data_IF_791445731835
#
_entry.id   IF_791445731835
#
_cell.length_a   1.000
_cell.length_b   1.000
_cell.length_c   1.000
_cell.angle_alpha   90.00
_cell.angle_beta   90.00
_cell.angle_gamma   90.00
#
_symmetry.space_group_name_H-M   'P 1'
#
loop_
_entity.id
_entity.type
_entity.pdbx_description
1 polymer ?
#
# COMPACT_ATOMS: atom_id res chain seq x y z
N UNK A 1 -9.00 -25.40 -5.48
CA UNK A 1 -9.25 -24.39 -5.51
C UNK A 1 -8.26 -24.10 -3.99
N UNK A 2 -7.19 -23.08 -4.16
CA UNK A 2 -6.70 -22.91 -2.74
C UNK A 2 -6.82 -21.55 -1.82
N UNK A 3 -7.47 -20.94 -3.38
CA UNK A 3 -7.11 -19.23 -2.66
C UNK A 3 -8.51 -18.41 -2.44
N UNK A 4 -8.63 -17.63 -1.49
CA UNK A 4 -9.58 -16.89 -1.28
C UNK A 4 -9.23 -15.50 -2.24
N UNK A 5 -9.46 -15.35 -3.61
CA UNK A 5 -9.81 -14.53 -4.38
C UNK A 5 -10.95 -14.55 -5.18
N UNK A 6 -11.54 -13.63 -6.03
CA UNK A 6 -12.56 -13.05 -6.86
C UNK A 6 -11.86 -13.49 -8.44
N UNK A 7 -11.63 -12.28 -9.17
CA UNK A 7 -10.77 -12.28 -10.42
C UNK A 7 -9.75 -12.03 -10.14
N UNK A 8 -8.60 -12.78 -10.83
CA UNK A 8 -7.09 -12.59 -10.70
C UNK A 8 -6.93 -11.42 -11.12
N UNK A 9 -7.42 -10.80 -11.97
CA UNK A 9 -7.06 -9.29 -12.22
C UNK A 9 -6.78 -8.67 -10.95
N UNK A 10 -8.02 -8.45 -10.16
CA UNK A 10 -8.42 -7.71 -8.86
C UNK A 10 -7.76 -8.11 -7.76
N UNK A 11 -7.24 -8.91 -7.73
CA UNK A 11 -6.99 -9.02 -6.03
C UNK A 11 -6.15 -7.97 -5.23
N UNK A 12 -5.17 -7.15 -6.31
CA UNK A 12 -4.59 -6.13 -6.13
C UNK A 12 -5.40 -4.92 -4.74
N UNK A 13 -6.23 -4.39 -6.09
CA UNK A 13 -7.58 -3.86 -5.47
C UNK A 13 -8.18 -3.57 -4.72
N UNK A 14 -8.67 -5.56 -4.56
CA UNK A 14 -9.73 -5.90 -3.49
C UNK A 14 -8.91 -5.83 -2.26
N UNK A 15 -7.87 -6.24 -2.33
CA UNK A 15 -6.79 -6.32 -1.32
C UNK A 15 -6.37 -4.99 -0.58
N UNK A 16 -6.19 -4.10 -0.94
CA UNK A 16 -5.49 -2.11 -1.43
C UNK A 16 -7.06 -1.37 -0.51
N UNK A 17 -8.39 -2.10 -0.94
CA UNK A 17 -9.85 -1.18 -0.70
C UNK A 17 -9.75 -2.11 0.78
N UNK A 18 -9.41 -3.17 0.77
CA UNK A 18 -9.76 -3.71 2.13
C UNK A 18 -8.52 -3.34 3.23
N UNK A 19 -7.88 -2.89 3.06
CA UNK A 19 -6.35 -2.40 3.76
C UNK A 19 -6.59 -1.05 4.55
N UNK A 20 -7.61 -0.19 2.83
CA UNK A 20 -8.23 1.19 3.50
C UNK A 20 -9.14 1.31 4.50
N UNK A 21 -10.05 0.18 4.14
CA UNK A 21 -11.31 -0.02 4.91
C UNK A 21 -10.81 0.15 6.53
N UNK A 22 -10.38 -1.21 6.71
CA UNK A 22 -9.40 -1.83 7.87
C UNK A 22 -9.27 -0.85 8.61
N UNK A 23 -7.95 0.13 7.86
CA UNK A 23 -7.15 1.11 8.71
C UNK A 23 -7.33 2.46 8.65
N UNK A 24 -8.28 3.12 8.86
CA UNK A 24 -8.69 4.64 8.42
C UNK A 24 -7.29 5.48 8.86
N UNK A 25 -6.44 5.72 9.61
CA UNK A 25 -5.45 6.07 9.36
C UNK A 25 -4.00 5.82 8.37
N UNK A 26 -4.52 5.00 7.29
CA UNK A 26 -4.00 5.01 6.40
C UNK A 26 -4.81 6.22 5.12
N UNK A 27 -4.24 6.77 3.75
CA UNK A 27 -5.00 6.62 2.11
C UNK A 27 -4.37 6.15 1.74
N UNK A 28 -5.64 5.31 0.35
CA UNK A 28 -5.18 4.42 -0.57
C UNK A 28 -5.42 5.75 -1.68
N UNK A 29 -4.22 6.05 -2.30
CA UNK A 29 -4.44 6.85 -3.52
C UNK A 29 -4.63 6.04 -4.71
N UNK A 30 -5.26 6.04 -5.62
CA UNK A 30 -5.74 5.69 -7.26
C UNK A 30 -5.32 6.48 -8.11
N UNK A 31 -4.42 6.02 -9.60
CA UNK A 31 -3.77 6.71 -10.58
C UNK A 31 -2.77 7.50 -10.30
N UNK A 32 -1.99 7.28 -9.72
CA UNK A 32 -1.18 6.01 -9.38
C UNK A 32 -1.57 5.22 -8.15
N UNK A 33 -1.58 4.20 -8.34
CA UNK A 33 -2.17 3.24 -6.90
C UNK A 33 -0.17 3.47 -6.14
N UNK A 34 -0.84 4.01 -4.74
CA UNK A 34 0.06 4.21 -3.62
C UNK A 34 -0.94 4.34 -2.09
N UNK A 35 -0.26 3.82 -1.00
CA UNK A 35 -0.74 4.41 0.44
C UNK A 35 0.26 5.10 1.08
N UNK A 36 -0.52 6.23 1.82
CA UNK A 36 0.25 7.07 2.69
C UNK A 36 -0.37 6.89 4.38
N UNK A 37 0.31 7.86 5.43
CA UNK A 37 -0.63 8.09 6.44
C UNK A 37 -1.47 8.82 6.10
N UNK A 38 -2.26 8.91 6.79
CA UNK A 38 -3.35 10.07 6.88
C UNK A 38 -3.53 11.48 6.92
N UNK A 39 -2.49 11.33 8.39
CA UNK A 39 -1.83 12.71 8.30
C UNK A 39 -0.75 12.89 7.27
N UNK A 40 -0.09 12.57 6.65
CA UNK A 40 0.43 12.91 5.88
C UNK A 40 0.01 14.23 4.75
N UNK A 41 0.83 15.49 4.78
CA UNK A 41 2.59 15.28 5.16
C UNK A 41 2.50 15.89 6.14
N UNK A 42 3.69 15.38 7.29
CA UNK A 42 4.39 15.76 8.62
C UNK A 42 5.29 16.56 8.31
N UNK A 43 5.14 18.09 9.18
CA UNK A 43 5.96 18.80 8.70
C UNK A 43 7.08 19.31 9.29
N UNK A 44 8.40 19.43 9.25
CA UNK A 44 9.53 19.49 9.93
C UNK A 44 9.84 17.94 10.56
N UNK A 45 10.08 17.25 9.44
CA UNK A 45 10.15 15.06 9.28
C UNK A 45 10.44 14.94 8.15
N UNK A 46 11.80 13.93 7.84
CA UNK A 46 12.33 13.18 7.10
C UNK A 46 10.94 12.38 6.65
N UNK A 47 10.64 12.15 5.30
CA UNK A 47 9.27 11.19 5.01
C UNK A 47 10.21 10.07 4.61
N UNK A 48 9.55 8.86 5.17
CA UNK A 48 10.71 7.73 4.64
C UNK A 48 9.40 6.63 3.94
N UNK A 49 9.75 6.14 2.98
CA UNK A 49 8.80 5.74 1.79
C UNK A 49 10.02 4.55 0.96
N UNK A 50 9.25 3.61 0.65
CA UNK A 50 9.12 2.11 0.44
C UNK A 50 8.58 1.56 -0.61
N UNK A 51 8.55 0.33 -1.39
CA UNK A 51 7.55 0.06 -2.25
C UNK A 51 8.21 -1.34 -2.64
N UNK A 52 7.36 -2.08 -3.59
CA UNK A 52 7.79 -3.33 -4.08
C UNK A 52 6.33 -4.24 -5.07
N UNK A 53 6.77 -5.13 -4.91
CA UNK A 53 5.28 -6.15 -5.53
C UNK A 53 4.49 -6.53 -4.83
N UNK A 54 3.16 -6.56 -4.74
CA UNK A 54 2.70 -7.61 -3.74
C UNK A 54 2.94 -8.91 -3.76
N UNK A 55 2.22 -9.22 -2.50
CA UNK A 55 2.20 -10.83 -2.39
C UNK A 55 3.23 -10.99 -1.48
N UNK A 56 3.77 -10.11 -0.79
CA UNK A 56 4.83 -9.98 0.62
C UNK A 56 4.42 -9.18 2.08
N UNK A 57 3.12 -9.15 1.54
CA UNK A 57 2.13 -8.75 2.69
C UNK A 57 2.36 -9.61 4.28
N UNK A 58 2.99 -8.36 5.24
CA UNK A 58 2.45 -7.10 5.32
C UNK A 58 3.66 -6.37 4.54
N UNK A 59 4.32 -6.38 4.15
CA UNK A 59 5.25 -5.52 3.56
C UNK A 59 4.67 -5.56 2.33
N UNK A 60 4.73 -4.01 2.19
CA UNK A 60 5.29 -2.59 3.13
C UNK A 60 4.07 -2.02 3.27
N UNK A 61 3.17 -2.20 2.99
CA UNK A 61 1.78 -0.96 3.49
C UNK A 61 1.56 -1.20 4.99
N UNK A 62 1.70 -2.71 5.67
CA UNK A 62 1.89 -2.90 7.11
C UNK A 62 2.65 -2.18 7.80
N UNK A 63 3.46 -1.50 7.46
CA UNK A 63 4.68 -0.96 8.30
C UNK A 63 4.19 1.04 8.02
N UNK A 64 3.11 1.11 7.34
CA UNK A 64 2.79 2.67 7.12
C UNK A 64 2.46 3.15 8.55
N UNK A 65 3.23 4.33 9.04
CA UNK A 65 2.94 4.82 10.36
C UNK A 65 3.52 5.62 11.00
N UNK A 66 3.75 5.91 12.51
CA UNK A 66 4.29 6.76 13.11
C UNK A 66 5.56 6.01 13.70
N UNK A 67 6.72 6.16 13.33
CA UNK A 67 8.04 5.57 13.66
C UNK A 67 8.28 4.61 13.07
N UNK A 68 7.69 4.64 11.48
CA UNK A 68 8.32 3.64 10.21
C UNK A 68 7.48 4.71 8.86
N UNK A 69 7.36 3.84 8.03
CA UNK A 69 7.08 4.78 7.05
C UNK A 69 6.13 5.96 6.44
N UNK A 70 6.64 6.74 5.80
CA UNK A 70 5.69 8.17 5.84
C UNK A 70 4.38 7.42 4.74
N UNK A 71 4.91 6.36 3.71
CA UNK A 71 3.89 6.20 2.58
C UNK A 71 4.76 4.69 1.67
N UNK A 72 4.36 4.03 0.85
CA UNK A 72 4.48 3.16 0.54
C UNK A 72 3.94 2.81 -0.96
N UNK A 73 4.62 2.07 -2.15
CA UNK A 73 4.12 1.63 -2.97
C UNK A 73 3.40 -0.25 -2.64
N UNK A 74 2.86 -0.20 -3.26
CA UNK A 74 2.03 -2.06 -4.00
C UNK A 74 2.27 -2.25 -5.43
N UNK A 75 2.64 -2.69 -6.16
CA UNK A 75 2.87 -2.97 -7.64
C UNK A 75 2.16 -4.25 -7.83
N UNK A 76 2.27 -4.64 -8.51
CA UNK A 76 1.10 -6.27 -9.38
C UNK A 76 1.50 -6.85 -8.36
N UNK A 77 1.26 -8.22 -8.36
CA UNK A 77 1.79 -9.56 -7.46
C UNK A 77 3.03 -9.24 -8.29
N UNK A 78 4.16 -9.72 -7.38
CA UNK A 78 6.04 -9.94 -7.59
C UNK A 78 6.79 -8.91 -8.88
N UNK A 79 5.66 -7.84 -8.92
CA UNK A 79 6.73 -7.11 -10.17
C UNK A 79 6.56 -5.29 -9.70
N UNK A 80 8.02 -4.92 -9.94
CA UNK A 80 7.93 -3.39 -9.28
C UNK A 80 7.23 -2.46 -9.89
N UNK A 81 6.36 -2.24 -8.98
CA UNK A 81 5.40 -0.24 -9.18
C UNK A 81 6.27 0.05 -9.64
N UNK A 82 5.91 0.56 -11.28
CA UNK A 82 6.73 1.79 -12.51
C UNK A 82 6.65 2.88 -11.64
N UNK A 83 7.69 3.95 -11.68
CA UNK A 83 8.58 5.09 -11.33
C UNK A 83 7.43 6.75 -11.11
N UNK A 84 6.26 5.69 -12.03
CA UNK A 84 5.19 6.95 -11.80
C UNK A 84 4.35 7.58 -10.60
#
# INVERSE_FOLDING_TARGET
MKKLINDVQDVLDEQLAGLAKAHPSLTLHQDPVYVTRADAPVAGKVALLSGGGSGHEPMHCGYIGQGMLSGGLSGRNFHLTDAR
#
